data_IF_486358469126
#
_entry.id   IF_486358469126
#
_cell.length_a   1.000
_cell.length_b   1.000
_cell.length_c   1.000
_cell.angle_alpha   90.00
_cell.angle_beta   90.00
_cell.angle_gamma   90.00
#
_symmetry.space_group_name_H-M   'P 1'
#
loop_
_entity.id
_entity.type
_entity.pdbx_description
1 polymer ?
#
# COMPACT_ATOMS: atom_id res chain seq x y z
N UNK A 1 -6.75 15.56 1.78
CA UNK A 1 -7.60 15.99 2.89
C UNK A 1 -8.70 16.53 3.28
N UNK A 2 -9.45 16.50 4.02
CA UNK A 2 -10.61 17.08 4.67
C UNK A 2 -10.71 18.33 4.84
N UNK A 3 -9.60 18.94 4.91
CA UNK A 3 -9.13 20.62 4.83
C UNK A 3 -8.98 20.97 3.26
N UNK A 4 -8.47 20.16 2.65
CA UNK A 4 -8.49 20.60 1.48
C UNK A 4 -9.99 20.96 0.86
N UNK A 5 -10.90 19.95 0.81
CA UNK A 5 -11.93 19.86 0.56
C UNK A 5 -12.84 20.95 1.16
N UNK A 6 -12.73 21.11 2.31
CA UNK A 6 -13.56 22.40 3.06
C UNK A 6 -13.06 23.62 2.29
N UNK A 7 -11.94 24.14 2.15
CA UNK A 7 -11.48 25.13 1.97
C UNK A 7 -12.03 25.47 0.68
N UNK A 8 -12.11 24.26 -0.42
CA UNK A 8 -12.82 24.61 -1.76
C UNK A 8 -13.82 25.08 -1.50
N UNK A 9 -15.04 24.46 -0.36
CA UNK A 9 -16.06 24.79 -0.65
C UNK A 9 -16.92 23.35 -0.87
N UNK A 10 -16.52 22.31 -1.24
CA UNK A 10 -16.68 20.69 -1.02
C UNK A 10 -17.08 20.54 0.15
N UNK A 11 -18.41 20.80 0.45
CA UNK A 11 -19.67 20.29 1.77
C UNK A 11 -19.53 18.39 1.95
N UNK A 12 -18.88 17.58 0.47
CA UNK A 12 -19.44 15.87 0.95
C UNK A 12 -18.45 15.51 0.62
N UNK A 13 -17.29 15.41 1.63
CA UNK A 13 -16.57 14.23 1.75
C UNK A 13 -16.81 13.71 2.97
N UNK A 14 -16.83 12.02 2.41
CA UNK A 14 -16.88 11.37 4.04
C UNK A 14 -16.20 11.55 5.42
N UNK A 15 -14.67 12.20 5.35
CA UNK A 15 -14.09 12.15 6.18
C UNK A 15 -13.12 11.16 6.39
N UNK A 16 -12.97 9.76 5.43
CA UNK A 16 -12.04 8.46 5.72
C UNK A 16 -11.23 8.76 5.45
N UNK A 17 -9.63 8.56 5.75
CA UNK A 17 -8.33 8.15 5.67
C UNK A 17 -7.96 7.50 3.84
N UNK A 18 -8.27 6.35 4.34
CA UNK A 18 -8.32 5.11 3.08
C UNK A 18 -9.40 4.52 2.92
N UNK A 19 -10.11 4.35 1.66
CA UNK A 19 -10.93 3.86 1.51
C UNK A 19 -10.89 3.00 0.38
N UNK A 20 -10.76 1.27 0.55
CA UNK A 20 -10.02 0.30 -0.16
C UNK A 20 -11.31 -0.45 -0.88
N UNK A 21 -12.07 -0.11 -1.08
CA UNK A 21 -13.22 -0.40 -2.36
C UNK A 21 -14.66 0.72 -2.15
N UNK A 22 -15.31 -0.87 -2.38
CA UNK A 22 -16.73 -0.16 -2.53
C UNK A 22 -17.97 -1.18 -3.34
N UNK A 23 -19.32 -1.32 -3.37
CA UNK A 23 -20.36 -2.30 -3.60
C UNK A 23 -19.66 -3.65 -3.40
N UNK A 24 -19.19 -4.32 -2.54
CA UNK A 24 -18.68 -5.52 -2.31
C UNK A 24 -17.68 -6.40 -3.51
N UNK A 25 -17.29 -5.42 -4.06
CA UNK A 25 -16.24 -5.58 -5.60
C UNK A 25 -15.25 -6.28 -4.46
N UNK A 26 -14.63 -7.36 -5.51
CA UNK A 26 -13.50 -7.76 -5.24
C UNK A 26 -12.41 -7.08 -6.18
N UNK A 27 -11.68 -6.41 -5.52
CA UNK A 27 -10.36 -5.39 -5.85
C UNK A 27 -8.94 -5.85 -5.86
N UNK A 28 -8.49 -6.74 -4.69
CA UNK A 28 -7.28 -7.18 -3.80
C UNK A 28 -6.52 -5.94 -3.87
N UNK A 29 -7.13 -4.80 -3.30
CA UNK A 29 -6.45 -3.45 -3.20
C UNK A 29 -4.96 -3.53 -2.12
N UNK A 30 -4.50 -3.32 -1.93
CA UNK A 30 -3.24 -3.01 -1.28
C UNK A 30 -3.01 -2.16 -0.90
N UNK A 31 -2.78 -1.52 0.58
CA UNK A 31 -2.36 -0.96 1.44
C UNK A 31 -0.88 -0.83 1.83
N UNK A 32 0.07 0.02 1.91
CA UNK A 32 0.93 -0.86 2.30
C UNK A 32 1.92 0.50 2.80
N UNK A 33 2.74 0.23 3.79
CA UNK A 33 3.68 1.38 4.48
C UNK A 33 2.63 3.19 4.58
N UNK A 34 1.89 2.95 4.90
CA UNK A 34 1.09 4.08 4.99
C UNK A 34 0.51 4.50 6.54
N UNK A 35 0.44 5.75 6.66
CA UNK A 35 0.06 6.56 7.81
C UNK A 35 -1.13 6.94 7.65
N UNK A 36 -2.45 7.07 7.95
CA UNK A 36 -3.65 7.50 8.57
C UNK A 36 -3.59 8.34 9.64
N UNK A 37 -3.92 9.31 10.28
CA UNK A 37 -4.72 10.12 11.12
C UNK A 37 -5.53 11.44 11.08
N UNK A 38 -6.45 12.13 12.11
CA UNK A 38 -6.93 12.83 12.07
C UNK A 38 -7.56 12.74 11.42
N UNK A 39 -8.22 11.98 10.47
CA UNK A 39 -9.32 11.88 9.64
C UNK A 39 -10.95 12.06 10.41
N UNK A 40 -12.09 13.09 9.94
CA UNK A 40 -13.24 13.28 10.50
C UNK A 40 -14.01 11.89 10.58
N UNK A 41 -13.81 10.70 10.19
CA UNK A 41 -14.57 9.39 10.42
C UNK A 41 -13.60 8.68 10.43
N UNK A 42 -13.05 7.41 9.36
CA UNK A 42 -12.29 6.20 9.91
C UNK A 42 -11.09 6.74 9.10
N UNK A 43 -10.16 6.04 9.62
CA UNK A 43 -8.56 6.19 9.26
C UNK A 43 -8.42 5.00 8.17
N UNK A 44 -8.57 3.55 8.03
CA UNK A 44 -8.68 2.63 7.58
C UNK A 44 -10.10 1.51 7.09
N UNK A 45 -10.36 1.90 5.69
CA UNK A 45 -11.92 1.28 5.91
C UNK A 45 -11.81 0.57 4.38
N UNK A 46 -12.18 -1.09 4.87
CA UNK A 46 -12.40 -1.83 3.37
C UNK A 46 -13.27 -1.38 2.78
N UNK A 47 -14.54 -0.50 3.38
CA UNK A 47 -15.89 -0.07 2.93
C UNK A 47 -16.43 -0.98 1.79
N UNK A 48 -16.31 -2.14 2.58
CA UNK A 48 -16.87 -3.55 1.84
C UNK A 48 -16.29 -4.47 0.96
N UNK A 49 -15.05 -4.12 0.56
CA UNK A 49 -13.95 -4.87 -0.39
C UNK A 49 -13.67 -6.29 0.15
N UNK A 50 -14.10 -7.22 -0.19
CA UNK A 50 -13.82 -8.40 0.41
C UNK A 50 -12.49 -9.00 0.86
N UNK A 51 -11.39 -8.42 0.19
CA UNK A 51 -10.22 -9.18 -0.29
C UNK A 51 -9.12 -7.82 0.11
N UNK A 52 -9.31 -6.61 0.60
CA UNK A 52 -8.12 -5.63 0.51
C UNK A 52 -7.22 -6.57 1.94
N UNK A 53 -5.57 -5.84 1.32
CA UNK A 53 -4.81 -5.88 2.44
C UNK A 53 -4.33 -4.85 2.92
N UNK A 54 -3.99 -4.83 3.86
CA UNK A 54 -2.94 -3.62 4.78
C UNK A 54 -2.04 -4.39 5.28
N UNK A 55 -1.02 -3.54 4.96
CA UNK A 55 0.74 -4.25 5.06
C UNK A 55 1.48 -3.18 5.78
N UNK A 56 1.81 -2.84 7.21
CA UNK A 56 2.78 -2.21 7.60
C UNK A 56 2.12 -0.76 7.85
N UNK A 57 1.07 -0.41 7.83
CA UNK A 57 0.09 0.64 8.44
C UNK A 57 0.17 1.25 9.87
N UNK A 58 -0.30 2.19 9.93
CA UNK A 58 -0.70 3.16 11.34
C UNK A 58 -1.75 3.69 11.05
N UNK A 59 -2.72 3.43 12.14
CA UNK A 59 -3.65 4.06 11.77
C UNK A 59 -3.66 5.28 12.98
N UNK A 60 -4.13 6.51 13.52
CA UNK A 60 -3.58 7.04 14.90
C UNK A 60 -4.91 8.19 14.45
N UNK A 61 -5.76 8.49 15.93
CA UNK A 61 -6.57 9.46 16.42
C UNK A 61 -7.20 10.17 15.35
N UNK A 62 -8.21 9.00 14.25
CA UNK A 62 -8.99 8.90 13.68
C UNK A 62 -10.38 9.34 14.14
N UNK A 63 -11.24 9.71 13.74
CA UNK A 63 -12.69 10.14 14.17
C UNK A 63 -12.83 11.32 15.09
N UNK A 64 -12.36 12.27 14.67
CA UNK A 64 -12.60 13.50 15.24
C UNK A 64 -13.82 14.30 15.60
N UNK A 65 -14.97 13.76 14.25
CA UNK A 65 -16.00 14.59 14.57
C UNK A 65 -17.31 13.46 14.64
N UNK A 66 -16.39 11.71 14.23
CA UNK A 66 -17.93 10.99 13.64
C UNK A 66 -17.43 9.63 14.32
N UNK A 67 -17.78 9.47 15.49
CA UNK A 67 -17.83 7.84 15.95
C UNK A 67 -17.55 6.70 15.39
N UNK A 68 -16.51 6.69 15.15
CA UNK A 68 -16.06 5.64 13.96
C UNK A 68 -14.54 4.91 14.29
N UNK A 69 -13.82 4.18 13.76
CA UNK A 69 -12.80 3.32 14.28
C UNK A 69 -11.84 4.20 13.25
N UNK A 70 -10.26 3.62 13.97
CA UNK A 70 -9.02 3.60 13.26
C UNK A 70 -9.02 2.44 11.47
N UNK A 71 -9.24 1.40 12.38
CA UNK A 71 -9.31 0.76 11.06
C UNK A 71 -10.89 -0.53 11.09
N UNK A 72 -11.35 -0.58 9.87
CA UNK A 72 -12.53 -1.43 9.76
C UNK A 72 -12.81 -2.12 8.55
N UNK A 73 -12.46 -3.97 8.90
CA UNK A 73 -12.50 -4.60 7.60
C UNK A 73 -14.49 -5.16 7.49
N UNK A 74 -15.12 -4.31 6.73
CA UNK A 74 -16.16 -4.65 6.79
C UNK A 74 -16.68 -5.70 5.31
N UNK A 75 -17.62 -6.59 5.58
CA UNK A 75 -18.40 -7.13 4.13
C UNK A 75 -19.74 -7.27 4.05
N UNK A 76 -21.11 -7.20 3.41
CA UNK A 76 -21.98 -7.57 3.24
C UNK A 76 -21.92 -9.18 3.54
N UNK A 77 -21.05 -9.79 1.78
CA UNK A 77 -20.70 -11.17 1.95
C UNK A 77 -20.09 -11.68 3.15
N UNK A 78 -21.12 -12.65 3.71
CA UNK A 78 -20.38 -13.20 5.01
C UNK A 78 -19.12 -14.35 4.57
N UNK A 79 -19.25 -14.72 3.06
CA UNK A 79 -19.08 -15.76 2.44
C UNK A 79 -17.36 -16.14 1.72
N UNK A 80 -17.36 -14.22 2.00
CA UNK A 80 -15.95 -14.00 1.28
C UNK A 80 -15.33 -12.87 1.80
N UNK A 81 -14.54 -13.51 2.78
CA UNK A 81 -13.64 -12.65 3.72
C UNK A 81 -12.21 -12.99 3.67
N UNK A 82 -11.37 -12.76 2.75
CA UNK A 82 -10.20 -12.78 2.52
C UNK A 82 -9.46 -11.63 2.80
N UNK A 83 -9.36 -10.80 3.60
CA UNK A 83 -8.27 -9.71 3.87
C UNK A 83 -7.66 -10.59 4.63
N UNK A 84 -6.18 -9.18 4.55
CA UNK A 84 -5.33 -9.83 5.04
C UNK A 84 -4.59 -8.67 5.81
N UNK A 85 -4.02 -9.08 6.82
CA UNK A 85 -3.22 -7.29 8.07
C UNK A 85 -2.52 -8.11 8.52
N UNK A 86 -1.32 -7.48 8.03
CA UNK A 86 0.08 -7.73 8.83
C UNK A 86 0.73 -6.41 8.94
N UNK A 87 1.28 -6.30 10.35
CA UNK A 87 2.68 -5.08 10.69
C UNK A 87 1.49 -3.80 11.05
N UNK A 88 0.24 -4.02 11.68
CA UNK A 88 -0.91 -2.71 11.68
C UNK A 88 -0.42 -1.77 13.30
N UNK A 89 -0.34 -0.94 12.95
CA UNK A 89 -0.59 -0.44 14.39
C UNK A 89 -1.55 0.68 14.40
N UNK A 90 -3.01 0.56 15.12
CA UNK A 90 -3.75 1.17 15.59
C UNK A 90 -3.83 1.71 16.77
N UNK A 91 -3.63 3.40 16.81
CA UNK A 91 -3.83 3.14 18.17
C UNK A 91 -4.59 4.79 18.19
N UNK A 92 -5.00 4.84 19.64
CA UNK A 92 -6.04 6.76 20.11
C UNK A 92 -5.22 6.91 21.40
N UNK A 93 -5.13 7.90 21.59
CA UNK A 93 -4.94 9.33 22.89
C UNK A 93 -6.26 9.26 24.05
N UNK A 94 -7.09 8.70 23.47
CA UNK A 94 -8.52 9.26 24.11
C UNK A 94 -8.86 10.61 23.91
N UNK A 95 -8.39 11.49 23.56
CA UNK A 95 -8.85 12.78 23.00
C UNK A 95 -10.35 12.49 22.20
N UNK A 96 -10.07 12.26 21.39
CA UNK A 96 -11.22 11.34 20.56
C UNK A 96 -12.28 10.42 20.20
N UNK A 97 -13.29 10.50 20.40
CA UNK A 97 -14.70 9.29 20.25
C UNK A 97 -14.32 7.91 19.10
N UNK A 98 -13.61 7.98 19.01
CA UNK A 98 -12.49 6.49 18.25
C UNK A 98 -13.20 5.23 18.63
N UNK A 99 -13.81 4.35 18.14
CA UNK A 99 -14.81 3.44 18.70
C UNK A 99 -13.20 2.32 18.70
N UNK A 100 -13.66 0.68 19.13
CA UNK A 100 -12.69 -0.19 18.67
C UNK A 100 -13.20 -0.61 17.31
N UNK A 101 -11.78 -1.11 17.12
CA UNK A 101 -11.33 -1.50 15.37
C UNK A 101 -11.98 -2.71 15.07
N UNK A 102 -12.68 -2.59 14.02
CA UNK A 102 -13.57 -3.78 13.89
C UNK A 102 -12.73 -4.71 12.69
N UNK A 103 -11.42 -5.70 13.52
CA UNK A 103 -10.73 -6.54 12.66
C UNK A 103 -10.98 -7.90 13.06
N UNK A 104 -11.60 -8.74 12.16
CA UNK A 104 -11.78 -10.16 13.13
C UNK A 104 -10.42 -11.07 13.55
N UNK A 105 -11.10 -11.56 14.67
CA UNK A 105 -10.33 -12.15 15.37
C UNK A 105 -8.99 -12.81 15.07
N UNK A 106 -9.61 -13.75 13.93
CA UNK A 106 -8.72 -14.43 12.66
C UNK A 106 -7.14 -13.67 12.47
N UNK A 107 -7.36 -12.57 12.07
CA UNK A 107 -6.28 -11.09 12.01
C UNK A 107 -5.88 -10.82 12.76
N UNK A 108 -5.71 -11.59 14.28
CA UNK A 108 -4.72 -10.88 15.31
C UNK A 108 -3.61 -11.60 15.21
N UNK A 109 -2.65 -10.45 15.43
CA UNK A 109 -1.44 -11.33 15.27
C UNK A 109 -0.07 -11.01 16.15
N UNK A 110 0.51 -11.22 16.25
CA UNK A 110 2.17 -10.94 17.23
C UNK A 110 2.11 -9.28 16.59
N UNK A 111 2.26 -9.13 15.66
CA UNK A 111 2.67 -8.10 14.51
C UNK A 111 1.48 -6.98 14.09
N UNK A 112 0.42 -7.21 15.26
CA UNK A 112 -1.04 -6.43 14.69
C UNK A 112 -1.46 -5.57 16.01
N UNK A 113 -1.09 -4.80 16.03
CA UNK A 113 -1.80 -3.80 17.34
C UNK A 113 -3.38 -3.18 17.14
N UNK A 114 -4.11 -3.91 17.53
CA UNK A 114 -5.93 -3.66 17.57
C UNK A 114 -6.39 -2.60 18.55
N UNK A 115 -6.67 -2.03 18.10
CA UNK A 115 -7.66 -1.03 19.21
C UNK A 115 -8.91 -0.96 19.41
N UNK A 116 -8.96 -1.77 21.06
CA UNK A 116 -10.23 -2.29 21.50
C UNK A 116 -10.95 -1.71 22.01
N UNK A 117 -11.13 -0.14 22.07
CA UNK A 117 -11.79 0.48 22.60
C UNK A 117 -11.39 1.65 23.79
N UNK A 118 -10.08 1.16 24.56
CA UNK A 118 -9.45 1.57 25.54
C UNK A 118 -8.29 1.72 24.96
N UNK A 119 -6.90 1.03 24.24
CA UNK A 119 -5.76 0.32 24.45
C UNK A 119 -5.51 0.01 23.28
N UNK A 120 -4.26 -0.54 22.77
CA UNK A 120 -4.17 -1.27 21.40
C UNK A 120 -3.41 -2.28 22.22
N UNK A 121 -3.42 -3.48 21.81
CA UNK A 121 -2.66 -4.68 21.87
C UNK A 121 -2.79 -5.79 20.80
N UNK A 122 -1.22 -6.68 20.62
CA UNK A 122 -1.71 -7.31 20.09
C UNK A 122 -1.78 -8.62 20.57
N UNK A 123 -2.23 -10.01 20.06
CA UNK A 123 -1.77 -11.35 20.05
C UNK A 123 -1.89 -11.72 21.39
N UNK A 124 -0.71 -11.00 21.89
CA UNK A 124 0.52 -11.67 23.02
C UNK A 124 0.02 -10.93 24.51
N UNK A 125 -0.48 -9.89 24.02
CA UNK A 125 -1.52 -9.00 25.34
C UNK A 125 -0.02 -7.57 25.46
N UNK A 126 0.97 -7.57 24.63
CA UNK A 126 1.92 -6.24 24.12
C UNK A 126 0.90 -5.01 24.22
N UNK A 127 1.27 -3.97 24.63
CA UNK A 127 0.93 -2.58 23.93
C UNK A 127 1.49 -2.40 23.02
N UNK A 128 0.94 -1.57 21.95
CA UNK A 128 1.48 -0.05 22.08
C UNK A 128 0.85 1.12 22.22
N UNK A 129 2.16 1.87 22.14
CA UNK A 129 2.24 3.53 23.23
C UNK A 129 2.48 4.11 22.21
N UNK A 130 2.00 5.66 22.41
CA UNK A 130 2.60 6.67 21.78
C UNK A 130 4.77 7.35 21.91
N UNK A 131 4.71 6.24 22.91
CA UNK A 131 6.12 6.02 23.09
C UNK A 131 6.98 5.52 22.28
N UNK A 132 6.32 4.61 21.44
CA UNK A 132 6.61 3.81 19.92
C UNK A 132 7.18 5.15 19.03
N UNK A 133 6.76 6.70 19.14
CA UNK A 133 7.26 7.08 18.43
C UNK A 133 7.82 8.69 18.10
N UNK A 134 8.81 9.03 17.40
CA UNK A 134 9.75 9.99 17.46
C UNK A 134 8.46 11.09 18.04
N UNK A 135 7.26 11.44 17.13
CA UNK A 135 6.26 12.51 17.45
C UNK A 135 5.24 12.05 17.35
N UNK A 136 4.47 12.65 17.86
CA UNK A 136 2.56 12.16 18.18
C UNK A 136 1.84 13.81 17.85
N UNK A 137 2.58 14.47 17.77
CA UNK A 137 2.23 16.20 17.90
C UNK A 137 1.26 16.14 16.38
N UNK A 138 -0.10 15.70 16.23
CA UNK A 138 -0.61 16.10 15.06
C UNK A 138 -0.89 17.21 14.01
N UNK A 139 -0.45 18.58 14.86
CA UNK A 139 -0.51 20.06 14.79
C UNK A 139 0.69 20.04 13.59
N UNK A 140 1.85 19.36 13.46
CA UNK A 140 3.16 19.24 12.51
C UNK A 140 2.74 18.63 11.55
N UNK A 141 2.31 19.27 10.62
CA UNK A 141 2.00 19.16 9.31
C UNK A 141 3.08 18.34 8.24
N UNK A 142 3.20 17.29 7.69
CA UNK A 142 4.83 16.71 6.55
C UNK A 142 4.60 17.95 5.79
N UNK A 143 6.04 18.03 5.28
CA UNK A 143 5.97 18.72 4.15
C UNK A 143 7.00 18.47 3.41
N UNK A 144 7.00 18.74 1.39
CA UNK A 144 8.08 18.35 0.94
C UNK A 144 9.14 18.69 0.78
N UNK A 145 10.34 17.97 0.84
CA UNK A 145 11.44 18.51 0.24
C UNK A 145 11.86 18.69 -1.22
N UNK A 146 12.96 19.04 -1.47
CA UNK A 146 13.23 19.60 -2.69
C UNK A 146 13.46 18.44 -4.08
N UNK A 147 13.94 17.60 -3.36
CA UNK A 147 14.05 16.37 -4.04
C UNK A 147 12.97 15.44 -4.13
N UNK A 148 11.26 15.92 -3.84
CA UNK A 148 10.08 15.55 -3.81
C UNK A 148 9.67 14.79 -2.88
N UNK A 149 10.72 13.85 -1.82
CA UNK A 149 10.41 13.01 -0.51
C UNK A 149 9.47 13.95 0.44
N UNK A 150 9.16 12.77 1.23
CA UNK A 150 8.60 13.65 1.82
C UNK A 150 9.14 13.22 3.49
N UNK A 151 8.94 14.96 4.08
CA UNK A 151 9.19 14.92 5.48
C UNK A 151 8.37 15.07 6.38
N UNK A 152 8.55 14.01 7.27
CA UNK A 152 7.12 13.80 8.18
C UNK A 152 7.57 14.78 9.94
N UNK A 153 8.35 15.05 9.73
CA UNK A 153 9.19 15.78 11.33
C UNK A 153 9.36 14.87 12.28
N UNK A 154 9.30 13.89 12.09
CA UNK A 154 9.40 12.59 13.34
C UNK A 154 7.80 12.27 13.13
N UNK A 155 6.60 13.06 12.71
CA UNK A 155 5.45 12.58 13.00
C UNK A 155 5.13 11.27 12.64
N UNK A 156 4.64 10.42 14.05
CA UNK A 156 4.25 9.04 13.53
C UNK A 156 5.25 7.83 13.23
N UNK A 157 6.51 8.54 13.21
CA UNK A 157 8.11 7.83 12.60
C UNK A 157 8.08 6.72 13.91
N UNK A 158 8.43 5.59 13.88
CA UNK A 158 8.74 4.50 14.74
C UNK A 158 10.17 4.95 15.80
N UNK A 159 10.40 4.93 16.44
CA UNK A 159 11.95 5.01 17.16
C UNK A 159 12.73 3.30 16.76
N UNK A 160 11.96 2.33 16.60
CA UNK A 160 12.36 0.98 16.32
C UNK A 160 11.57 0.32 15.45
N UNK A 161 12.34 0.01 14.25
CA UNK A 161 11.18 -0.69 13.48
C UNK A 161 12.04 -2.27 13.63
N UNK A 162 12.59 -2.78 14.12
CA UNK A 162 12.56 -4.41 14.16
C UNK A 162 11.37 -4.90 14.96
N UNK A 163 10.41 -4.22 15.00
CA UNK A 163 9.50 -4.92 15.61
C UNK A 163 8.43 -5.86 13.96
N UNK A 164 9.04 -4.89 13.05
CA UNK A 164 7.99 -5.34 11.80
C UNK A 164 6.27 -4.95 11.95
N UNK A 165 6.41 -3.87 12.61
CA UNK A 165 5.24 -3.55 12.85
C UNK A 165 4.84 -1.89 12.39
N UNK A 166 3.79 -1.63 11.95
CA UNK A 166 3.92 0.13 11.24
C UNK A 166 4.27 0.26 10.20
N UNK A 167 3.97 1.56 9.82
CA UNK A 167 4.82 2.14 8.55
C UNK A 167 5.90 2.24 8.99
N UNK A 168 7.05 2.09 7.74
CA UNK A 168 8.46 2.18 7.48
C UNK A 168 8.53 2.62 6.30
N UNK A 169 8.32 4.22 6.36
CA UNK A 169 8.51 5.52 5.52
C UNK A 169 10.27 5.35 4.70
N UNK A 170 10.38 5.42 3.88
CA UNK A 170 11.50 6.24 3.36
C UNK A 170 11.53 7.42 2.91
N UNK A 171 11.61 8.17 4.14
CA UNK A 171 10.91 9.47 4.28
C UNK A 171 12.76 10.12 4.96
N UNK A 172 13.06 10.54 5.12
CA UNK A 172 14.65 11.83 5.27
C UNK A 172 13.48 12.67 6.84
N UNK A 173 13.69 12.47 7.81
CA UNK A 173 13.68 12.85 9.33
C UNK A 173 14.70 13.60 9.14
N UNK A 174 15.13 14.92 9.72
CA UNK A 174 16.24 16.01 10.19
C UNK A 174 17.09 15.31 10.81
N UNK A 175 16.63 13.80 12.09
CA UNK A 175 17.38 13.01 11.85
C UNK A 175 18.09 12.22 10.91
N UNK A 176 17.84 12.30 9.71
CA UNK A 176 18.44 11.24 9.20
C UNK A 176 19.32 11.58 8.31
N UNK A 177 19.21 12.91 8.34
CA UNK A 177 20.09 13.67 7.39
C UNK A 177 21.32 13.55 8.14
N UNK A 178 21.79 13.09 9.30
CA UNK A 178 23.15 12.06 9.65
C UNK A 178 23.32 10.88 9.13
N UNK A 179 22.95 10.41 8.52
CA UNK A 179 23.03 8.91 8.08
C UNK A 179 23.16 8.91 6.76
N UNK A 180 24.32 9.63 6.17
CA UNK A 180 24.87 9.94 4.54
C UNK A 180 24.64 8.33 4.00
N UNK A 181 23.56 8.09 3.32
CA UNK A 181 22.94 7.12 2.47
C UNK A 181 24.34 6.03 2.22
N UNK A 182 24.32 4.99 2.80
CA UNK A 182 25.13 3.66 2.22
C UNK A 182 24.43 3.73 0.46
N UNK A 183 25.42 4.44 -0.68
CA UNK A 183 25.68 4.24 -1.97
C UNK A 183 24.89 2.74 -1.79
N UNK A 184 23.64 2.40 -2.15
CA UNK A 184 23.00 1.79 -2.79
C UNK A 184 23.29 1.62 -4.28
N UNK A 185 23.85 1.08 -4.89
CA UNK A 185 24.25 0.58 -5.94
C UNK A 185 22.85 0.46 -6.49
N UNK A 186 22.23 1.16 -7.19
CA UNK A 186 20.87 1.01 -7.24
C UNK A 186 21.81 -0.03 -8.71
N UNK A 187 21.34 -1.12 -8.59
CA UNK A 187 21.45 -1.69 -10.19
C UNK A 187 20.32 -1.71 -10.85
N UNK A 188 20.74 -0.36 -11.48
CA UNK A 188 19.84 0.04 -12.33
C UNK A 188 19.50 -1.47 -12.93
N UNK A 189 18.03 -2.00 -12.88
CA UNK A 189 17.24 -3.01 -13.72
C UNK A 189 17.72 -2.93 -15.13
N UNK A 190 18.81 -2.75 -16.37
CA UNK A 190 18.78 -2.95 -17.04
C UNK A 190 17.91 -3.18 -17.85
N UNK A 191 17.33 -2.17 -18.48
CA UNK A 191 15.72 -2.54 -18.98
C UNK A 191 15.90 -3.22 -20.15
N UNK A 192 15.12 -4.15 -20.55
CA UNK A 192 15.38 -5.28 -21.16
C UNK A 192 14.18 -4.74 -22.49
N UNK A 193 15.45 -4.50 -23.61
CA UNK A 193 14.69 -4.41 -24.76
C UNK A 193 13.98 -5.42 -25.03
N UNK A 194 13.01 -5.41 -25.41
CA UNK A 194 12.03 -6.64 -26.58
C UNK A 194 12.40 -5.65 -27.76
N UNK A 195 12.26 -6.72 -28.81
CA UNK A 195 11.91 -6.77 -30.06
C UNK A 195 11.63 -7.72 -31.18
N UNK A 196 11.51 -7.59 -32.23
CA UNK A 196 10.99 -8.50 -33.23
C UNK A 196 11.75 -8.04 -34.50
N UNK A 197 13.05 -9.55 -34.57
CA UNK A 197 13.47 -9.36 -35.82
C UNK A 197 13.77 -10.68 -36.21
N UNK A 198 14.25 -10.98 -37.86
CA UNK A 198 14.77 -11.75 -38.32
C UNK A 198 16.43 -12.30 -38.17
N UNK A 199 16.29 -13.48 -37.83
CA UNK A 199 17.99 -14.04 -38.12
C UNK A 199 18.73 -13.82 -39.39
N UNK A 200 19.69 -14.64 -39.79
CA UNK A 200 20.20 -14.42 -40.73
C UNK A 200 20.34 -15.30 -41.98
N UNK A 201 19.09 -16.44 -41.86
CA UNK A 201 18.13 -17.25 -42.18
C UNK A 201 16.75 -16.97 -42.90
N UNK A 202 16.62 -15.52 -42.47
CA UNK A 202 15.28 -14.62 -42.20
C UNK A 202 13.93 -15.06 -41.78
N UNK A 203 14.37 -15.94 -40.77
CA UNK A 203 13.78 -16.52 -39.51
C UNK A 203 12.78 -15.29 -38.05
N UNK A 204 12.30 -15.06 -38.39
CA UNK A 204 11.22 -14.34 -37.31
C UNK A 204 11.63 -14.39 -35.71
N UNK A 205 12.40 -13.92 -35.29
CA UNK A 205 12.57 -14.05 -33.59
C UNK A 205 11.80 -12.94 -32.66
N UNK A 206 11.68 -13.27 -31.22
CA UNK A 206 11.54 -12.33 -30.20
C UNK A 206 12.65 -12.35 -29.59
N UNK A 207 13.34 -11.32 -29.34
CA UNK A 207 14.63 -11.04 -28.77
C UNK A 207 14.27 -10.46 -27.10
N UNK A 208 15.29 -10.96 -26.37
CA UNK A 208 15.61 -9.61 -25.32
C UNK A 208 16.75 -9.28 -24.96
N UNK A 209 17.41 -8.14 -24.84
CA UNK A 209 18.56 -7.70 -24.93
C UNK A 209 19.55 -8.86 -25.98
N UNK A 210 19.04 -9.06 -26.84
CA UNK A 210 19.62 -9.29 -28.27
C UNK A 210 19.64 -11.19 -28.13
N UNK A 211 19.10 -11.79 -27.56
CA UNK A 211 19.05 -12.80 -27.05
C UNK A 211 17.26 -13.28 -27.22
N UNK A 212 17.34 -14.40 -28.45
CA UNK A 212 16.41 -14.91 -27.99
C UNK A 212 15.28 -15.42 -27.05
N UNK A 213 14.30 -14.86 -26.70
CA UNK A 213 13.39 -14.65 -25.80
C UNK A 213 12.82 -16.22 -25.60
N UNK A 214 13.40 -17.50 -25.38
CA UNK A 214 12.97 -18.31 -25.48
C UNK A 214 12.09 -19.19 -24.71
N UNK A 215 11.55 -18.55 -23.48
CA UNK A 215 10.54 -18.75 -22.58
C UNK A 215 9.32 -17.68 -22.74
N UNK A 216 9.61 -17.07 -23.43
CA UNK A 216 8.13 -16.00 -24.08
C UNK A 216 6.72 -17.07 -25.24
N UNK A 217 5.77 -16.79 -24.04
CA UNK A 217 4.75 -17.18 -25.07
C UNK A 217 3.44 -16.23 -24.99
N UNK A 218 3.39 -15.47 -26.11
CA UNK A 218 2.02 -14.43 -26.35
C UNK A 218 1.97 -13.56 -27.42
N UNK A 219 1.31 -12.61 -27.17
CA UNK A 219 1.53 -11.56 -28.27
C UNK A 219 2.59 -10.80 -28.77
N UNK A 220 3.43 -10.54 -29.66
CA UNK A 220 4.15 -8.89 -29.85
C UNK A 220 4.13 -8.84 -31.13
N UNK A 221 4.24 -7.15 -31.18
CA UNK A 221 4.22 -6.54 -32.05
C UNK A 221 4.94 -5.93 -32.92
N UNK A 222 5.25 -5.47 -34.33
CA UNK A 222 6.50 -5.02 -35.01
C UNK A 222 5.69 -4.13 -36.05
N UNK A 223 6.23 -3.25 -37.09
CA UNK A 223 5.72 -2.51 -38.06
C UNK A 223 4.91 -3.22 -39.09
N UNK A 224 4.86 -4.34 -39.12
CA UNK A 224 4.30 -5.75 -39.82
C UNK A 224 2.45 -6.04 -39.06
N UNK A 225 2.51 -5.69 -37.84
CA UNK A 225 1.55 -5.90 -37.05
C UNK A 225 1.48 -7.19 -35.93
N UNK A 226 0.09 -7.50 -35.24
CA UNK A 226 0.51 -8.45 -34.44
C UNK A 226 0.93 -9.80 -34.77
N UNK A 227 1.44 -10.40 -33.69
CA UNK A 227 2.16 -12.20 -33.79
C UNK A 227 2.49 -12.53 -32.88
N UNK A 228 1.75 -14.27 -32.87
CA UNK A 228 1.76 -14.93 -32.22
C UNK A 228 3.61 -15.37 -31.67
N UNK A 229 3.71 -15.20 -30.40
CA UNK A 229 5.14 -15.91 -30.59
C UNK A 229 5.17 -16.85 -29.83
N UNK A 230 5.83 -18.26 -29.81
CA UNK A 230 5.83 -19.06 -29.07
C UNK A 230 7.11 -19.96 -29.08
N UNK A 231 7.81 -19.84 -27.49
CA UNK A 231 9.12 -20.41 -27.48
C UNK A 231 10.00 -19.71 -28.10
N UNK A 232 10.01 -17.96 -27.87
CA UNK A 232 10.86 -17.33 -28.83
C UNK A 232 10.44 -17.10 -30.44
N UNK A 233 10.18 -17.73 -31.41
CA UNK A 233 9.89 -18.01 -32.50
C UNK A 233 8.48 -17.20 -32.95
N UNK A 234 8.27 -16.95 -33.97
CA UNK A 234 6.83 -16.33 -34.42
C UNK A 234 6.06 -17.90 -35.09
N UNK A 235 5.40 -17.74 -34.56
CA UNK A 235 4.04 -19.18 -35.10
C UNK A 235 3.08 -18.41 -36.05
N UNK A 236 3.63 -18.59 -37.18
CA UNK A 236 2.26 -17.76 -38.24
C UNK A 236 1.53 -19.21 -38.45
N UNK A 237 1.22 -19.88 -38.17
CA UNK A 237 -0.11 -21.18 -38.01
C UNK A 237 -0.66 -21.08 -37.02
N UNK A 238 -0.33 -20.35 -35.85
CA UNK A 238 -1.27 -20.06 -34.78
C UNK A 238 -3.31 -19.79 -35.06
N UNK A 239 -4.05 -19.94 -34.75
CA UNK A 239 -5.64 -20.12 -35.06
C UNK A 239 -5.85 -19.99 -33.63
N UNK A 240 -6.25 -19.11 -32.81
CA UNK A 240 -6.86 -19.23 -31.54
C UNK A 240 -6.74 -17.60 -31.09
N UNK A 241 -7.58 -17.75 -29.85
CA UNK A 241 -7.30 -16.65 -28.81
C UNK A 241 -5.94 -16.65 -28.11
N UNK A 242 -5.16 -15.30 -27.89
CA UNK A 242 -3.83 -15.28 -26.69
C UNK A 242 -4.54 -14.14 -26.15
N UNK A 243 -3.92 -14.35 -24.79
CA UNK A 243 -3.72 -13.49 -24.00
C UNK A 243 -2.48 -12.90 -23.29
N UNK A 244 -1.90 -11.64 -23.70
CA UNK A 244 -0.87 -10.86 -22.60
C UNK A 244 -0.95 -11.21 -21.35
#
# INVERSE_FOLDING_TARGET
TTDDVTAKGYEYGEGNGFKLGGGQMKGAHVLKNSISFDNHAKGITSNSCPDCKIINCISYNNSLDNSAYNVGLNTKDSNIKAWEVTGLISLNNSKNTTLEDLIPFALHSENNYIYDGAASYNNKGEQATEDWFENVDTSVKPTRNEDGTINMHGLLLLKDTSKNTGAVLDVTSDAAKSVKPAKTTVVEEEKVVYEMRQDAEGVWHYYANDVIAADYCGMACNEYGWWYIQNGDVNFTYTGMACN
#
